data_IF_809821177272
#
_entry.id   IF_809821177272
#
_cell.length_a   1.000
_cell.length_b   1.000
_cell.length_c   1.000
_cell.angle_alpha   90.00
_cell.angle_beta   90.00
_cell.angle_gamma   90.00
#
_symmetry.space_group_name_H-M   'P 1'
#
loop_
_entity.id
_entity.type
_entity.pdbx_description
1 polymer ?
#
# COMPACT_ATOMS: atom_id res chain seq x y z
N UNK A 1 -4.58 -19.78 -12.61
CA UNK A 1 -3.04 -20.04 -11.94
C UNK A 1 -2.45 -18.63 -12.65
N UNK A 2 -3.20 -17.16 -11.61
CA UNK A 2 -2.50 -15.62 -11.99
C UNK A 2 -0.93 -16.26 -11.62
N UNK A 3 -0.26 -16.26 -12.37
CA UNK A 3 1.14 -15.66 -11.66
C UNK A 3 1.29 -14.40 -11.07
N UNK A 4 1.37 -14.14 -9.72
CA UNK A 4 1.38 -13.17 -8.74
C UNK A 4 2.45 -12.43 -9.41
N UNK A 5 2.09 -10.96 -10.11
CA UNK A 5 3.49 -10.60 -10.77
C UNK A 5 3.95 -9.42 -9.64
N UNK A 6 3.78 -9.53 -8.60
CA UNK A 6 4.11 -8.66 -7.41
C UNK A 6 5.82 -9.79 -7.67
N UNK A 7 5.80 -10.70 -7.31
CA UNK A 7 7.13 -10.83 -7.14
C UNK A 7 7.75 -11.34 -8.30
N UNK A 8 7.68 -10.46 -9.58
CA UNK A 8 8.27 -10.66 -10.60
C UNK A 8 8.96 -8.86 -10.42
N UNK A 9 10.33 -9.15 -10.08
CA UNK A 9 10.90 -7.88 -9.57
C UNK A 9 11.18 -6.86 -11.00
N UNK A 10 10.74 -5.61 -11.38
CA UNK A 10 11.45 -4.93 -12.05
C UNK A 10 12.70 -4.58 -12.07
N UNK A 11 12.41 -4.04 -10.94
CA UNK A 11 14.10 -3.66 -10.35
C UNK A 11 14.38 -4.46 -9.35
N UNK A 12 15.05 -5.56 -9.50
CA UNK A 12 16.40 -5.81 -8.86
C UNK A 12 17.41 -4.76 -8.36
N UNK A 13 17.26 -3.91 -7.17
CA UNK A 13 17.96 -3.14 -7.05
C UNK A 13 18.95 -4.10 -5.90
N UNK A 14 20.38 -4.04 -6.29
CA UNK A 14 21.11 -4.56 -5.65
C UNK A 14 21.62 -3.87 -4.52
N UNK A 15 20.91 -4.75 -2.82
CA UNK A 15 21.41 -3.73 -2.17
C UNK A 15 22.17 -3.27 -1.67
N UNK A 16 23.64 -3.50 -1.90
CA UNK A 16 24.79 -2.91 -2.21
C UNK A 16 25.15 -1.58 -2.66
N UNK A 17 24.48 -1.24 -3.68
CA UNK A 17 24.24 -0.27 -4.54
C UNK A 17 23.36 0.74 -3.84
N UNK A 18 22.46 0.79 -3.39
CA UNK A 18 21.50 1.66 -2.31
C UNK A 18 22.51 3.28 -1.94
N UNK A 19 22.72 3.95 -2.18
CA UNK A 19 23.20 5.00 -1.49
C UNK A 19 22.89 5.37 -0.13
N UNK A 20 23.86 5.39 1.26
CA UNK A 20 23.85 5.75 2.30
C UNK A 20 23.18 6.73 2.45
N UNK A 21 22.74 7.63 1.67
CA UNK A 21 22.31 9.31 2.15
C UNK A 21 20.80 8.80 1.70
N UNK A 22 19.88 9.63 2.20
CA UNK A 22 18.36 10.14 1.27
C UNK A 22 19.02 10.93 0.29
N UNK A 23 18.19 11.33 -1.16
CA UNK A 23 18.42 12.06 -2.22
C UNK A 23 17.98 13.66 -1.64
N UNK A 24 19.02 14.34 -2.22
CA UNK A 24 19.03 15.68 -1.86
C UNK A 24 17.63 16.12 -2.33
N UNK A 25 16.90 17.21 -1.25
CA UNK A 25 15.66 17.38 -2.07
C UNK A 25 15.56 18.78 -2.73
N UNK A 26 14.72 19.04 -3.24
CA UNK A 26 14.36 20.36 -4.21
C UNK A 26 14.87 21.70 -3.92
N UNK A 27 14.83 21.70 -2.89
CA UNK A 27 15.66 23.26 -1.96
C UNK A 27 17.15 22.57 -1.36
N UNK A 28 17.25 21.39 -1.40
CA UNK A 28 19.16 21.10 -1.61
C UNK A 28 19.27 21.78 -3.35
N UNK A 29 18.76 21.53 -3.95
CA UNK A 29 18.87 21.76 -5.50
C UNK A 29 19.18 22.87 -5.89
N UNK A 30 17.99 23.66 -5.68
CA UNK A 30 17.92 24.74 -6.18
C UNK A 30 17.02 25.96 -4.90
N UNK A 31 17.46 26.96 -4.56
CA UNK A 31 17.17 27.93 -3.48
C UNK A 31 15.97 28.08 -3.93
N UNK A 32 15.50 28.50 -5.08
CA UNK A 32 14.75 29.38 -6.06
C UNK A 32 13.21 28.71 -5.84
N UNK A 33 13.27 27.33 -5.05
CA UNK A 33 11.81 26.63 -4.96
C UNK A 33 11.60 26.75 -3.57
N UNK A 34 12.53 28.04 -2.74
CA UNK A 34 11.80 28.22 -1.73
C UNK A 34 10.89 29.57 -1.10
N UNK A 35 10.45 29.84 -2.61
CA UNK A 35 9.71 31.16 -2.91
C UNK A 35 7.89 31.25 -2.49
N UNK A 36 7.65 29.20 -2.28
CA UNK A 36 6.49 29.69 -2.07
C UNK A 36 5.92 29.58 -0.17
N UNK A 37 5.88 30.62 0.23
CA UNK A 37 5.67 30.56 1.37
C UNK A 37 6.69 30.49 2.81
N UNK A 38 7.00 31.29 3.35
CA UNK A 38 8.02 31.51 4.67
C UNK A 38 9.39 30.87 4.54
N UNK A 39 10.21 31.56 4.28
CA UNK A 39 11.80 31.40 4.09
C UNK A 39 12.31 30.87 5.23
N UNK A 40 12.35 29.63 5.52
CA UNK A 40 13.17 29.00 6.59
C UNK A 40 13.73 28.05 6.16
N UNK A 41 15.32 28.74 5.73
CA UNK A 41 16.51 27.62 6.07
C UNK A 41 16.55 26.84 7.16
N UNK A 42 15.27 26.09 7.26
CA UNK A 42 15.54 24.96 8.34
C UNK A 42 17.24 24.31 7.46
N UNK A 43 18.04 23.73 8.35
CA UNK A 43 18.87 22.93 8.65
C UNK A 43 18.16 21.98 9.39
N UNK A 44 16.53 21.40 8.63
CA UNK A 44 16.24 20.43 9.66
C UNK A 44 17.05 19.43 9.94
N UNK A 45 17.10 18.67 10.83
CA UNK A 45 17.34 17.51 11.03
C UNK A 45 16.37 16.24 10.93
N UNK A 46 15.45 16.82 10.50
CA UNK A 46 14.64 15.90 9.75
C UNK A 46 14.69 15.83 8.09
N UNK A 47 14.41 14.83 7.31
CA UNK A 47 14.19 15.00 6.03
C UNK A 47 12.72 15.19 5.39
N UNK A 48 13.43 16.08 4.39
CA UNK A 48 12.16 16.61 3.35
C UNK A 48 11.20 15.55 2.91
N UNK A 49 10.26 15.89 1.98
CA UNK A 49 9.21 14.92 1.39
C UNK A 49 10.20 13.95 0.75
N UNK A 50 10.90 14.07 -0.34
CA UNK A 50 11.70 12.95 -0.55
C UNK A 50 12.68 12.25 -0.07
N UNK A 51 12.92 12.98 1.00
CA UNK A 51 13.86 11.97 1.99
C UNK A 51 12.90 10.77 2.88
N UNK A 52 11.32 11.49 2.77
CA UNK A 52 10.63 10.44 3.85
C UNK A 52 10.14 9.68 2.68
N UNK A 53 9.85 9.71 1.32
CA UNK A 53 9.47 8.72 0.23
C UNK A 53 10.44 7.99 -0.01
N UNK A 54 12.11 8.53 0.00
CA UNK A 54 12.79 7.14 0.00
C UNK A 54 13.07 6.61 1.22
N UNK A 55 12.86 7.05 2.53
CA UNK A 55 12.87 6.00 3.58
C UNK A 55 11.89 5.09 3.63
N UNK A 56 10.30 5.31 3.22
CA UNK A 56 9.55 4.31 3.20
C UNK A 56 9.35 3.17 2.08
N UNK A 57 10.54 4.15 0.87
CA UNK A 57 10.77 2.92 -0.03
C UNK A 57 11.37 1.46 -0.09
N UNK A 58 12.61 2.35 0.98
CA UNK A 58 13.83 1.79 1.63
C UNK A 58 13.23 0.52 2.50
N UNK A 59 12.20 0.65 3.33
CA UNK A 59 11.52 0.19 4.39
C UNK A 59 10.52 -1.04 3.81
N UNK A 60 9.80 -0.77 2.50
CA UNK A 60 9.22 -1.27 2.02
C UNK A 60 10.41 -2.71 1.31
N UNK A 61 11.28 -1.91 0.27
CA UNK A 61 12.35 -2.64 -0.01
C UNK A 61 12.61 -4.26 0.67
N UNK A 62 13.12 -3.68 2.14
CA UNK A 62 13.41 -4.52 3.20
C UNK A 62 11.98 -5.52 3.46
N UNK A 63 11.06 -5.01 3.40
CA UNK A 63 9.65 -5.52 3.67
C UNK A 63 9.50 -7.21 2.58
N UNK A 64 9.73 -6.73 1.63
CA UNK A 64 9.43 -7.78 0.15
C UNK A 64 11.06 -8.51 0.72
N UNK A 65 12.11 -8.11 0.40
CA UNK A 65 13.05 -8.82 1.03
C UNK A 65 13.05 -10.04 2.16
N UNK A 66 12.46 -9.47 3.27
CA UNK A 66 12.36 -10.25 4.77
C UNK A 66 10.75 -11.06 4.30
N UNK A 67 9.51 -10.80 3.23
CA UNK A 67 8.38 -11.94 2.60
C UNK A 67 9.40 -12.92 2.15
N UNK A 68 10.35 -12.56 1.07
CA UNK A 68 10.78 -13.58 0.54
C UNK A 68 11.87 -14.61 1.15
N UNK A 69 12.17 -14.13 1.79
CA UNK A 69 13.34 -14.88 3.00
C UNK A 69 12.61 -15.72 3.63
N UNK A 70 11.45 -15.25 3.95
CA UNK A 70 10.42 -16.35 5.12
C UNK A 70 9.57 -17.00 3.87
N UNK A 71 9.57 -17.01 2.81
CA UNK A 71 8.70 -17.99 2.27
C UNK A 71 9.71 -19.14 1.72
N UNK A 72 11.09 -18.70 1.59
CA UNK A 72 12.76 -19.47 1.23
C UNK A 72 12.87 -20.24 2.50
N UNK A 73 12.34 -20.20 3.96
CA UNK A 73 12.52 -20.75 5.34
C UNK A 73 14.14 -20.67 5.47
N UNK A 74 14.90 -19.27 5.26
CA UNK A 74 15.71 -19.06 6.37
C UNK A 74 15.65 -19.35 7.59
N UNK A 75 17.04 -19.19 8.43
CA UNK A 75 16.98 -19.73 10.24
C UNK A 75 15.24 -18.67 11.02
N UNK A 76 14.67 -19.07 10.96
CA UNK A 76 13.46 -18.91 12.05
C UNK A 76 14.00 -17.85 12.63
N UNK A 77 14.68 -17.74 13.81
CA UNK A 77 14.84 -17.03 15.01
C UNK A 77 15.35 -15.66 14.40
N UNK A 78 16.26 -15.50 13.56
CA UNK A 78 16.62 -13.90 13.11
C UNK A 78 15.65 -13.02 12.30
N UNK A 79 14.31 -14.22 11.60
CA UNK A 79 13.16 -14.04 10.81
C UNK A 79 12.01 -13.04 11.96
N UNK A 80 12.03 -13.50 13.28
CA UNK A 80 11.22 -12.50 14.18
C UNK A 80 11.66 -10.89 15.01
N UNK A 81 13.08 -11.00 14.69
CA UNK A 81 13.75 -9.78 15.37
C UNK A 81 13.57 -9.01 14.57
N UNK A 82 13.95 -9.69 12.94
CA UNK A 82 13.59 -8.45 11.71
C UNK A 82 12.07 -8.26 11.71
N UNK A 83 11.38 -9.05 11.53
CA UNK A 83 9.95 -8.56 11.73
C UNK A 83 9.76 -7.14 12.60
N UNK A 84 9.99 -7.49 13.71
CA UNK A 84 9.92 -6.55 14.86
C UNK A 84 10.31 -5.00 14.52
N UNK A 85 11.95 -5.27 14.20
CA UNK A 85 12.38 -3.96 13.72
C UNK A 85 12.12 -3.54 12.66
N UNK A 86 11.56 -4.24 11.47
CA UNK A 86 10.60 -3.36 10.36
C UNK A 86 9.87 -3.20 11.30
N UNK A 87 8.65 -3.77 11.38
CA UNK A 87 7.49 -3.31 12.19
C UNK A 87 7.27 -2.05 12.86
N UNK A 88 8.30 -2.14 13.91
CA UNK A 88 8.87 -0.36 14.67
C UNK A 88 9.09 0.55 13.92
N UNK A 89 10.02 0.17 12.93
CA UNK A 89 10.35 1.53 12.15
C UNK A 89 9.64 1.71 10.46
N UNK A 90 8.53 1.20 10.43
CA UNK A 90 7.12 1.21 9.42
C UNK A 90 5.92 1.87 10.35
N UNK A 91 5.88 1.49 11.28
CA UNK A 91 5.14 2.11 12.67
C UNK A 91 5.49 3.95 13.47
N UNK A 92 7.05 3.58 13.03
CA UNK A 92 7.56 5.32 13.68
C UNK A 92 7.47 5.90 12.16
N UNK A 93 7.68 5.69 11.61
CA UNK A 93 7.27 6.00 10.14
C UNK A 93 6.09 6.82 9.71
N UNK A 94 5.20 5.80 10.53
CA UNK A 94 3.55 6.22 9.81
C UNK A 94 2.98 7.42 10.78
N UNK A 95 3.53 7.60 11.99
CA UNK A 95 3.67 8.53 13.32
C UNK A 95 4.08 9.82 12.82
N UNK A 96 5.47 9.51 12.33
CA UNK A 96 5.92 11.21 12.09
C UNK A 96 5.12 11.41 10.55
N UNK A 97 4.94 10.60 9.34
CA UNK A 97 4.18 11.29 8.52
C UNK A 97 2.90 11.61 8.80
N UNK A 98 1.72 11.32 9.55
CA UNK A 98 0.79 11.76 10.19
C UNK A 98 1.26 13.41 10.74
N UNK A 99 1.85 13.17 11.95
CA UNK A 99 2.28 14.27 12.60
C UNK A 99 2.54 15.32 11.72
N UNK A 100 3.24 15.25 11.17
CA UNK A 100 3.56 15.91 9.73
C UNK A 100 3.10 16.71 8.57
N UNK A 101 2.42 15.92 8.51
CA UNK A 101 0.51 16.13 7.64
C UNK A 101 0.23 17.38 8.21
N UNK A 102 -0.55 16.87 9.61
CA UNK A 102 -0.95 18.49 10.54
C UNK A 102 -2.13 18.22 9.89
N UNK A 103 -2.97 17.54 9.53
CA UNK A 103 -4.33 16.86 8.80
C UNK A 103 -4.44 17.82 7.59
N UNK A 104 -3.22 18.30 6.86
CA UNK A 104 -3.46 18.98 5.43
C UNK A 104 -2.95 17.60 4.63
N UNK A 105 -3.84 18.01 3.10
CA UNK A 105 -4.07 17.21 2.59
C UNK A 105 -2.39 17.03 1.48
N UNK A 106 -2.32 15.92 1.13
CA UNK A 106 -1.04 16.29 -0.52
C UNK A 106 0.56 15.98 0.10
N UNK A 107 0.76 16.15 1.15
CA UNK A 107 2.25 16.65 1.49
C UNK A 107 3.15 15.23 1.85
N UNK A 108 1.95 14.64 2.41
CA UNK A 108 2.74 13.31 2.76
C UNK A 108 2.53 11.74 2.29
N UNK A 109 1.15 12.18 1.35
CA UNK A 109 0.45 10.95 0.79
C UNK A 109 1.04 9.83 0.14
N UNK A 110 2.15 9.99 -0.83
CA UNK A 110 3.07 8.68 -1.33
C UNK A 110 3.77 8.19 -0.29
N UNK A 111 4.85 8.86 1.05
CA UNK A 111 4.91 7.91 1.89
C UNK A 111 4.77 7.04 2.62
N UNK A 112 3.17 7.68 3.00
CA UNK A 112 1.71 7.01 3.85
C UNK A 112 1.88 6.04 3.20
N UNK A 113 1.02 6.39 1.78
CA UNK A 113 0.58 5.23 1.29
C UNK A 113 1.91 4.02 0.84
N UNK A 114 3.10 3.96 0.62
CA UNK A 114 4.42 3.23 0.68
C UNK A 114 4.14 2.36 2.09
N UNK A 115 4.20 3.29 3.26
CA UNK A 115 4.58 2.77 4.15
C UNK A 115 3.02 1.60 4.99
N UNK A 116 2.01 2.46 4.48
CA UNK A 116 0.48 1.36 4.38
C UNK A 116 0.75 0.28 3.72
N UNK A 117 1.23 -0.10 2.46
CA UNK A 117 1.29 -1.29 1.96
C UNK A 117 2.32 -2.32 2.69
N UNK A 118 3.77 -1.73 3.02
CA UNK A 118 4.58 -2.05 3.81
C UNK A 118 4.14 -2.90 5.60
N UNK A 119 3.49 -2.01 5.87
CA UNK A 119 2.67 -2.94 6.89
C UNK A 119 1.95 -3.73 6.91
N UNK A 120 0.80 -3.14 5.71
CA UNK A 120 -0.06 -4.57 5.43
C UNK A 120 0.68 -5.81 5.09
N UNK A 121 1.62 -5.88 4.10
CA UNK A 121 2.45 -7.06 4.00
C UNK A 121 3.02 -7.87 5.13
N UNK A 122 3.89 -6.67 5.84
CA UNK A 122 4.66 -7.42 6.81
C UNK A 122 3.76 -8.58 7.19
N UNK A 123 2.14 -8.07 7.99
CA UNK A 123 1.56 -8.51 8.71
C UNK A 123 0.27 -9.51 7.91
N UNK A 124 0.45 -9.36 6.72
CA UNK A 124 -0.19 -9.97 5.87
C UNK A 124 0.10 -11.57 5.58
N UNK A 125 -0.85 -12.66 5.94
CA UNK A 125 -0.18 -14.02 5.60
C UNK A 125 0.18 -14.33 4.30
N UNK A 126 1.61 -15.37 4.54
CA UNK A 126 1.98 -15.72 3.49
C UNK A 126 1.06 -16.33 2.39
N UNK A 127 1.12 -16.80 1.06
CA UNK A 127 0.10 -17.40 0.87
C UNK A 127 0.62 -19.24 0.73
N UNK A 128 1.85 -19.16 0.87
CA UNK A 128 2.47 -20.81 0.75
C UNK A 128 2.25 -21.29 2.30
N UNK A 129 1.96 -20.58 3.27
CA UNK A 129 1.43 -20.93 5.19
C UNK A 129 0.04 -21.23 5.01
N UNK A 130 -0.63 -22.06 4.75
CA UNK A 130 -2.01 -22.47 5.18
C UNK A 130 -2.47 -22.58 6.41
N UNK A 131 -3.51 -22.39 6.63
CA UNK A 131 -4.42 -22.61 8.37
C UNK A 131 -4.04 -23.76 8.45
N UNK A 132 -3.73 -24.70 7.77
CA UNK A 132 -3.77 -25.80 8.61
C UNK A 132 -2.18 -26.56 8.95
N UNK A 133 -1.34 -25.81 7.80
CA UNK A 133 0.15 -26.06 8.21
C UNK A 133 0.04 -25.16 9.93
N UNK A 134 -0.52 -23.97 9.54
CA UNK A 134 0.00 -23.57 11.32
C UNK A 134 -1.14 -23.96 12.41
N UNK A 135 -2.19 -24.55 11.63
CA UNK A 135 -2.78 -25.23 13.22
C UNK A 135 -2.33 -26.77 13.42
N UNK A 136 -1.66 -27.44 12.79
CA UNK A 136 -0.90 -28.34 12.90
C UNK A 136 0.58 -28.47 13.98
N UNK A 137 0.56 -26.87 14.03
CA UNK A 137 1.83 -26.88 14.59
C UNK A 137 3.50 -27.16 13.72
N UNK A 138 3.13 -27.68 12.72
CA UNK A 138 4.30 -28.19 11.40
C UNK A 138 5.12 -26.75 11.11
N UNK A 139 4.61 -25.73 11.34
CA UNK A 139 5.62 -24.38 10.83
C UNK A 139 5.69 -24.13 12.84
N UNK A 140 7.15 -24.87 12.85
CA UNK A 140 8.19 -24.29 13.87
C UNK A 140 8.16 -23.02 14.13
N UNK A 141 7.94 -22.10 14.99
CA UNK A 141 8.24 -20.28 15.25
C UNK A 141 7.27 -19.54 15.10
N UNK A 142 5.58 -19.99 15.17
CA UNK A 142 5.45 -19.10 15.23
C UNK A 142 4.07 -18.88 16.39
N UNK A 143 4.44 -18.11 17.48
CA UNK A 143 4.02 -18.17 18.62
C UNK A 143 2.38 -18.17 18.16
N UNK A 144 1.11 -18.54 18.81
CA UNK A 144 0.12 -17.61 18.67
C UNK A 144 -0.34 -16.64 18.95
N UNK A 145 0.24 -16.09 20.30
CA UNK A 145 -0.65 -14.32 20.35
C UNK A 145 0.31 -13.45 19.10
N UNK A 146 1.61 -14.23 18.59
CA UNK A 146 2.06 -13.16 17.17
C UNK A 146 0.91 -13.14 16.25
N UNK A 147 0.38 -14.63 15.74
CA UNK A 147 -1.42 -14.58 14.80
C UNK A 147 -2.00 -13.41 15.34
N UNK A 148 -2.67 -13.60 16.48
CA UNK A 148 -3.94 -12.75 16.62
C UNK A 148 -3.19 -11.40 16.63
N UNK A 149 -2.02 -10.69 17.24
CA UNK A 149 -1.65 -9.57 17.02
C UNK A 149 -1.64 -9.26 15.49
N UNK A 150 -1.16 -9.79 14.72
CA UNK A 150 -1.10 -9.40 12.63
C UNK A 150 -2.07 -9.39 12.59
N UNK A 151 -3.22 -10.02 12.98
CA UNK A 151 -4.37 -10.10 12.22
C UNK A 151 -5.24 -8.98 12.72
N UNK A 152 -5.29 -8.70 13.97
CA UNK A 152 -5.47 -6.78 14.23
C UNK A 152 -5.01 -6.04 13.47
N UNK A 153 -3.81 -6.21 13.86
CA UNK A 153 -3.09 -4.90 12.71
C UNK A 153 -3.59 -4.95 11.38
N UNK A 154 -3.30 -6.14 10.95
CA UNK A 154 -4.43 -6.19 9.39
C UNK A 154 -5.91 -5.37 9.80
N UNK A 155 -6.43 -5.26 10.37
CA UNK A 155 -7.65 -5.49 10.43
C UNK A 155 -7.92 -3.85 10.33
N UNK A 156 -6.84 -3.22 11.52
CA UNK A 156 -6.30 -1.91 11.47
C UNK A 156 -6.59 -1.38 10.20
N UNK A 157 -5.19 -1.64 9.86
CA UNK A 157 -4.99 -0.98 8.58
C UNK A 157 -5.77 -1.31 7.23
N UNK A 158 -6.49 -2.45 7.23
CA UNK A 158 -7.87 -2.07 6.10
C UNK A 158 -8.72 -1.25 6.50
N UNK A 159 -8.90 -1.23 7.96
CA UNK A 159 -9.82 0.11 7.88
C UNK A 159 -9.90 1.50 7.93
N UNK A 160 -8.42 1.88 7.92
CA UNK A 160 -7.58 2.86 7.91
C UNK A 160 -7.42 3.47 6.32
N UNK A 161 -7.18 1.63 5.36
CA UNK A 161 -7.11 2.71 3.57
C UNK A 161 -8.80 2.47 3.26
N UNK A 162 -9.76 2.15 4.28
CA UNK A 162 -11.21 2.64 3.62
C UNK A 162 -11.56 3.70 4.00
N UNK A 163 -11.06 3.98 5.03
CA UNK A 163 -11.57 5.73 5.53
C UNK A 163 -10.59 6.73 4.83
N UNK A 164 -9.43 5.57 4.03
CA UNK A 164 -8.47 6.98 2.97
C UNK A 164 -9.48 6.66 1.87
N UNK A 165 -10.06 5.41 1.61
CA UNK A 165 -10.82 5.62 0.01
C UNK A 165 -11.73 6.31 0.33
N UNK A 166 -13.03 6.49 1.01
CA UNK A 166 -13.68 7.25 1.63
C UNK A 166 -13.91 8.40 1.37
N UNK A 167 -12.58 8.87 1.74
CA UNK A 167 -12.12 10.54 1.97
C UNK A 167 -11.95 10.59 0.50
N UNK A 168 -11.15 9.63 -0.46
CA UNK A 168 -10.61 9.54 -1.65
C UNK A 168 -11.93 10.01 -2.59
N UNK A 169 -13.18 9.03 -2.76
CA UNK A 169 -14.14 8.89 -3.19
C UNK A 169 -15.39 10.64 -2.84
N UNK A 170 -14.98 10.89 -2.00
CA UNK A 170 -15.97 12.45 -1.26
C UNK A 170 -15.50 13.70 -1.86
N UNK A 171 -14.02 13.12 -2.06
CA UNK A 171 -13.11 14.27 -2.27
C UNK A 171 -12.95 14.87 -4.06
N UNK A 172 -13.25 13.44 -4.60
CA UNK A 172 -12.63 13.21 -6.06
C UNK A 172 -13.00 13.90 -6.94
N UNK A 173 -14.31 15.39 -6.91
CA UNK A 173 -14.87 16.22 -7.72
C UNK A 173 -14.03 17.20 -6.76
N UNK A 174 -13.82 17.32 -6.10
CA UNK A 174 -12.77 18.76 -5.89
C UNK A 174 -11.55 18.82 -5.90
N UNK A 175 -10.65 17.54 -5.68
CA UNK A 175 -9.62 17.07 -5.34
C UNK A 175 -9.15 17.24 -6.67
N UNK A 176 -7.85 17.53 -7.82
CA UNK A 176 -7.64 17.07 -9.00
C UNK A 176 -6.65 15.59 -8.36
N UNK A 177 -7.48 14.41 -9.49
CA UNK A 177 -6.70 13.27 -9.29
C UNK A 177 -5.04 13.24 -9.51
N UNK A 178 -4.98 14.07 -10.44
CA UNK A 178 -3.55 14.38 -10.63
C UNK A 178 -2.64 14.55 -9.48
N UNK A 179 -3.11 14.92 -8.26
CA UNK A 179 -2.36 15.32 -7.36
C UNK A 179 -2.51 13.64 -6.09
N UNK A 180 -3.10 13.27 -6.84
CA UNK A 180 -2.97 11.42 -5.95
C UNK A 180 -2.42 10.53 -6.50
N UNK A 181 -1.22 9.84 -5.97
CA UNK A 181 0.14 9.21 -6.13
C UNK A 181 -0.74 7.86 -6.84
N UNK A 182 0.20 7.51 -8.03
CA UNK A 182 -0.52 5.93 -8.31
C UNK A 182 -0.68 5.23 -7.44
N UNK A 183 0.48 4.96 -6.49
CA UNK A 183 0.68 4.07 -5.01
C UNK A 183 -0.83 4.10 -4.78
N UNK A 184 -1.60 4.56 -4.08
CA UNK A 184 -2.83 4.26 -3.40
C UNK A 184 -3.85 3.14 -4.43
N UNK A 185 -3.58 3.08 -5.55
CA UNK A 185 -4.50 1.82 -6.00
C UNK A 185 -3.75 0.82 -5.80
N UNK A 186 -2.28 0.60 -5.43
CA UNK A 186 -1.98 -0.28 -5.56
C UNK A 186 -2.07 -0.99 -3.35
N UNK A 187 -2.12 0.10 -2.56
CA UNK A 187 -2.36 -0.51 -1.60
C UNK A 187 -3.99 -0.42 -0.68
N UNK A 188 -5.07 0.31 -1.91
CA UNK A 188 -6.17 -0.03 -1.91
C UNK A 188 -6.84 -1.89 -2.29
N UNK A 189 -6.23 -2.19 -3.62
CA UNK A 189 -6.27 -3.17 -4.01
C UNK A 189 -5.80 -4.49 -3.07
N UNK A 190 -4.47 -4.26 -2.07
CA UNK A 190 -4.04 -5.09 -1.60
C UNK A 190 -4.82 -5.02 -0.34
N UNK A 191 -5.43 -3.63 0.04
CA UNK A 191 -6.56 -4.11 1.57
C UNK A 191 -7.86 -4.91 1.16
N UNK A 192 -8.42 -4.39 0.14
CA UNK A 192 -9.14 -5.14 -0.87
C UNK A 192 -9.38 -6.51 -0.74
N UNK A 193 -7.94 -7.57 -1.05
CA UNK A 193 -7.83 -8.53 -0.81
C UNK A 193 -7.82 -8.92 0.63
N UNK A 194 -6.86 -8.50 1.53
CA UNK A 194 -7.51 -8.79 3.14
C UNK A 194 -8.81 -8.71 3.30
N UNK A 195 -9.63 -7.58 3.11
CA UNK A 195 -10.70 -7.50 4.22
C UNK A 195 -12.21 -8.57 3.06
N UNK A 196 -11.59 -9.04 1.79
CA UNK A 196 -12.11 -10.09 1.51
C UNK A 196 -12.09 -11.51 1.61
N UNK A 197 -10.72 -11.78 2.57
CA UNK A 197 -10.56 -12.99 3.66
C UNK A 197 -10.85 -12.83 4.93
N UNK A 198 -11.72 -11.58 5.15
CA UNK A 198 -12.04 -11.20 6.38
C UNK A 198 -13.84 -11.43 6.63
N UNK A 199 -14.61 -11.51 5.50
CA UNK A 199 -15.89 -11.80 5.29
C UNK A 199 -16.64 -12.57 6.81
N UNK A 200 -15.85 -13.65 6.82
CA UNK A 200 -16.59 -14.27 8.13
C UNK A 200 -16.41 -14.06 9.52
N UNK A 201 -15.61 -13.05 8.94
CA UNK A 201 -15.07 -12.50 10.73
C UNK A 201 -15.78 -10.87 11.33
N UNK A 202 -16.76 -10.48 10.08
CA UNK A 202 -17.08 -9.08 10.28
C UNK A 202 -18.40 -9.00 10.26
N UNK A 203 -19.39 -7.68 10.16
CA UNK A 203 -20.77 -7.87 10.20
C UNK A 203 -21.06 -7.66 8.44
N UNK A 204 -21.30 -7.95 7.45
CA UNK A 204 -21.77 -8.49 6.49
C UNK A 204 -22.52 -7.10 6.08
N UNK A 205 -23.14 -6.02 6.71
CA UNK A 205 -23.36 -5.15 6.09
C UNK A 205 -22.25 -3.74 6.13
N UNK A 206 -21.29 -4.30 7.50
CA UNK A 206 -20.39 -3.19 7.32
C UNK A 206 -19.50 -3.81 6.73
N UNK A 207 -18.67 -4.74 6.37
CA UNK A 207 -18.19 -5.97 5.09
C UNK A 207 -18.45 -5.09 3.52
N UNK A 208 -19.44 -5.10 3.17
CA UNK A 208 -20.66 -5.04 2.01
C UNK A 208 -19.74 -3.66 2.08
N UNK A 209 -20.25 -2.70 2.80
CA UNK A 209 -19.98 -1.17 2.74
C UNK A 209 -18.67 -0.82 2.39
N UNK A 210 -17.81 -1.49 2.79
CA UNK A 210 -16.23 -1.61 3.60
C UNK A 210 -15.47 -1.63 1.65
N UNK A 211 -16.57 -2.90 1.33
CA UNK A 211 -15.70 -3.55 0.12
C UNK A 211 -16.09 -2.35 -1.20
N UNK A 212 -17.49 -1.75 -1.03
CA UNK A 212 -17.99 -0.85 -2.28
C UNK A 212 -17.57 0.46 -2.16
N UNK A 213 -16.80 0.63 -1.12
CA UNK A 213 -16.09 1.81 -0.76
C UNK A 213 -14.71 1.90 -1.55
N UNK A 214 -13.93 0.32 -0.97
CA UNK A 214 -12.73 0.36 -2.02
C UNK A 214 -12.83 0.21 -3.40
N UNK A 215 -13.76 -0.70 -4.14
CA UNK A 215 -14.09 -0.79 -5.25
C UNK A 215 -14.42 0.33 -5.95
N UNK A 216 -15.23 1.68 -5.33
CA UNK A 216 -15.43 2.87 -5.94
C UNK A 216 -13.93 3.73 -6.08
N UNK A 217 -13.23 3.49 -4.98
CA UNK A 217 -11.95 4.26 -5.18
C UNK A 217 -11.11 3.71 -6.27
N UNK A 218 -11.32 2.38 -6.37
CA UNK A 218 -10.40 1.15 -7.76
C UNK A 218 -10.88 2.09 -8.68
N UNK A 219 -12.28 1.99 -8.95
CA UNK A 219 -12.37 2.48 -10.00
C UNK A 219 -12.48 3.97 -10.03
N UNK A 220 -12.85 4.53 -9.32
CA UNK A 220 -12.09 6.50 -9.68
C UNK A 220 -10.60 6.56 -10.08
N UNK A 221 -9.64 5.65 -9.25
CA UNK A 221 -8.25 5.89 -9.87
C UNK A 221 -8.62 4.88 -10.79
N UNK A 222 -8.81 4.35 -11.59
CA UNK A 222 -9.02 3.46 -12.83
C UNK A 222 -8.99 3.99 -13.96
N UNK A 223 -9.69 5.39 -13.39
CA UNK A 223 -10.02 6.68 -14.65
C UNK A 223 -8.88 7.09 -15.81
N UNK A 224 -7.64 6.99 -14.28
CA UNK A 224 -6.36 7.29 -14.77
C UNK A 224 -5.27 6.51 -15.08
N UNK A 225 -4.72 5.44 -14.21
CA UNK A 225 -4.21 4.80 -14.00
C UNK A 225 -4.27 3.15 -14.29
N UNK A 226 -4.29 2.62 -15.26
CA UNK A 226 -4.22 1.45 -16.12
C UNK A 226 -4.19 0.30 -15.03
N UNK A 227 -3.54 0.91 -14.27
CA UNK A 227 -3.04 -0.30 -13.35
C UNK A 227 -3.80 -0.75 -11.96
N UNK A 228 -4.79 0.37 -11.67
CA UNK A 228 -6.12 0.12 -10.60
C UNK A 228 -7.33 -0.43 -11.51
N UNK A 229 -7.41 -0.01 -12.61
CA UNK A 229 -8.32 -0.68 -13.77
C UNK A 229 -8.35 -2.69 -13.43
N UNK A 230 -6.92 -2.63 -13.99
CA UNK A 230 -6.69 -3.98 -13.71
C UNK A 230 -7.01 -4.79 -12.45
N UNK A 231 -6.89 -4.12 -11.35
CA UNK A 231 -6.79 -4.34 -10.02
C UNK A 231 -8.42 -4.94 -9.45
N UNK A 232 -9.26 -3.91 -10.01
CA UNK A 232 -10.73 -3.68 -10.02
C UNK A 232 -11.27 -5.15 -10.34
N UNK A 233 -10.27 -5.13 -11.93
CA UNK A 233 -10.57 -6.57 -12.99
C UNK A 233 -10.65 -7.87 -11.99
N UNK A 234 -9.86 -8.02 -11.24
CA UNK A 234 -8.88 -8.89 -10.52
C UNK A 234 -9.93 -9.33 -9.47
N UNK A 235 -10.22 -7.88 -8.62
CA UNK A 235 -11.17 -8.19 -7.56
C UNK A 235 -12.66 -8.54 -7.83
N UNK A 236 -13.21 -7.85 -9.08
CA UNK A 236 -14.05 -8.51 -9.56
C UNK A 236 -14.75 -9.86 -10.06
N UNK A 237 -13.60 -10.75 -10.86
CA UNK A 237 -13.42 -11.50 -10.99
C UNK A 237 -13.60 -12.77 -9.35
N UNK A 238 -12.63 -12.33 -8.76
CA UNK A 238 -12.61 -12.88 -7.07
C UNK A 238 -13.80 -13.14 -6.66
N UNK A 239 -14.53 -11.76 -6.70
CA UNK A 239 -15.70 -11.34 -5.69
C UNK A 239 -16.97 -12.45 -6.76
N UNK A 240 -17.00 -12.55 -7.87
CA UNK A 240 -17.83 -13.90 -9.09
C UNK A 240 -17.73 -14.81 -8.24
N UNK A 241 -16.72 -15.69 -7.92
CA UNK A 241 -16.54 -17.01 -7.54
C UNK A 241 -16.73 -17.17 -5.70
N UNK A 242 -16.91 -15.98 -4.97
CA UNK A 242 -17.78 -15.72 -3.91
C UNK A 242 -18.87 -15.63 -4.13
N UNK A 243 -19.75 -14.95 -4.79
CA UNK A 243 -20.77 -14.28 -4.29
C UNK A 243 -21.56 -14.53 -5.69
N UNK A 244 -23.05 -14.91 -5.06
CA UNK A 244 -23.83 -15.85 -6.34
C UNK A 244 -24.40 -14.20 -7.95
N UNK A 245 -24.49 -13.26 -7.01
CA UNK A 245 -24.67 -12.21 -7.48
C UNK A 245 -23.76 -11.70 -8.31
N UNK A 246 -23.48 -10.92 -9.15
CA UNK A 246 -22.63 -10.20 -9.45
C UNK A 246 -22.30 -8.92 -9.19
N UNK A 247 -21.48 -8.30 -8.38
CA UNK A 247 -21.76 -7.03 -7.71
C UNK A 247 -21.88 -6.30 -8.66
N UNK A 248 -22.67 -5.22 -7.84
CA UNK A 248 -23.42 -4.03 -8.61
C UNK A 248 -22.32 -3.24 -9.18
N UNK A 249 -22.20 -3.33 -10.74
CA UNK A 249 -21.07 -2.73 -11.16
C UNK A 249 -21.80 -1.47 -11.86
N UNK A 250 -20.48 -0.47 -11.34
CA UNK A 250 -20.36 0.60 -11.53
C UNK A 250 -20.31 0.29 -13.71
N UNK A 251 -21.81 0.94 -14.11
CA UNK A 251 -21.96 0.82 -15.53
C UNK A 251 -21.47 1.81 -15.86
N UNK A 252 -20.26 1.12 -16.78
CA UNK A 252 -19.47 1.74 -18.01
C UNK A 252 -18.16 2.71 -17.70
N UNK A 253 -16.98 1.48 -17.98
CA UNK A 253 -15.82 1.75 -17.64
C UNK A 253 -15.97 2.23 -19.55
N UNK A 254 -15.77 3.38 -20.15
CA UNK A 254 -15.16 4.16 -21.16
C UNK A 254 -13.73 4.90 -20.54
N UNK A 255 -12.26 3.91 -20.91
CA UNK A 255 -11.04 5.04 -20.70
C UNK A 255 -11.48 5.94 -21.30
N UNK A 256 -11.17 7.15 -20.66
CA UNK A 256 -10.76 8.39 -21.26
C UNK A 256 -10.09 9.06 -22.71
N UNK A 257 -10.58 8.57 -23.71
CA UNK A 257 -10.12 8.20 -25.10
C UNK A 257 -9.27 9.24 -25.08
N UNK A 258 -9.01 10.33 -24.64
CA UNK A 258 -8.08 11.41 -24.64
C UNK A 258 -7.77 12.20 -23.67
N UNK A 259 -7.69 11.48 -22.62
CA UNK A 259 -6.21 12.31 -21.77
C UNK A 259 -5.08 12.34 -22.04
N UNK A 260 -4.21 13.20 -22.38
CA UNK A 260 -2.93 13.09 -22.91
C UNK A 260 -2.17 12.66 -22.41
N UNK A 261 -2.14 12.34 -20.79
CA UNK A 261 -1.27 11.49 -20.02
C UNK A 261 -1.35 9.89 -20.48
N UNK A 262 -2.39 9.39 -21.42
CA UNK A 262 -2.32 7.94 -22.29
C UNK A 262 -2.32 7.23 -23.73
N UNK A 263 -1.65 8.85 -24.28
CA UNK A 263 -1.34 8.72 -25.54
C UNK A 263 0.24 8.31 -25.09
N UNK A 264 0.85 8.25 -24.28
CA UNK A 264 2.42 8.68 -24.76
C UNK A 264 3.12 7.08 -24.45
N UNK A 265 2.09 5.90 -23.81
CA UNK A 265 2.79 5.15 -23.02
C UNK A 265 2.22 3.40 -24.42
N UNK A 266 1.12 4.05 -25.79
CA UNK A 266 1.11 3.33 -26.44
C UNK A 266 1.40 3.71 -27.75
N UNK A 267 2.43 4.61 -27.87
CA UNK A 267 3.28 4.91 -28.95
C UNK A 267 4.83 3.99 -28.71
N UNK A 268 5.31 2.82 -28.25
CA UNK A 268 5.79 2.17 -29.31
C UNK A 268 5.90 0.40 -28.66
#
# INVERSE_FOLDING_TARGET
MLHDATFSKPFAINQASMPQHLPFEAFDLDPSFSHLGDAVFTKDEEPGVFGYQAKAWCLFDRTVSFRQSLATAQALEHLEDEKYHLDTQLQQLMRILVERSGGTMCGYCEPSAMTLVSLLLLHSRHPSLTVDALCKGDVKGHPPPCRVVSSLVVKTIVRMVVDVADTINNHYRKINIISFPPTYCHVIYRATLELISFRDDMDEAEWTTALETLREATWNYGRRWQAAAKHLQAVDNLLSDILSDSPTTFNYFQPIENDPCLVALLSK
#
